data_IF_792862152280
#
_entry.id   IF_792862152280
#
_cell.length_a   1.000
_cell.length_b   1.000
_cell.length_c   1.000
_cell.angle_alpha   90.00
_cell.angle_beta   90.00
_cell.angle_gamma   90.00
#
_symmetry.space_group_name_H-M   'P 1'
#
loop_
_entity.id
_entity.type
_entity.pdbx_description
1 polymer ?
#
# COMPACT_ATOMS: atom_id res chain seq x y z
N UNK A 1 10.43 2.14 -1.80
CA UNK A 1 10.25 1.64 -3.06
C UNK A 1 10.83 0.60 -3.97
N UNK A 2 12.20 0.37 -4.56
CA UNK A 2 13.07 -0.51 -4.56
C UNK A 2 12.94 -1.85 -4.22
N UNK A 3 12.47 -2.26 -2.37
CA UNK A 3 12.08 -3.25 -1.77
C UNK A 3 10.98 -3.91 -2.35
N UNK A 4 9.91 -3.45 -2.60
CA UNK A 4 8.70 -3.79 -2.93
C UNK A 4 8.84 -4.11 -4.78
N UNK A 5 9.79 -3.11 -4.95
CA UNK A 5 9.71 -3.77 -6.49
C UNK A 5 10.28 -5.15 -6.78
N UNK A 6 11.32 -5.09 -5.77
CA UNK A 6 12.39 -6.41 -5.89
C UNK A 6 11.23 -7.63 -5.10
N UNK A 7 10.22 -7.40 -4.60
CA UNK A 7 9.60 -8.71 -3.77
C UNK A 7 8.40 -8.90 -4.32
N UNK A 8 8.05 -8.03 -5.34
CA UNK A 8 6.98 -8.33 -6.97
C UNK A 8 8.32 -8.70 -7.96
N UNK A 9 9.13 -8.60 -7.92
CA UNK A 9 9.95 -9.08 -9.34
C UNK A 9 10.76 -10.91 -8.66
N UNK A 10 10.80 -11.18 -7.58
CA UNK A 10 10.92 -12.78 -6.75
C UNK A 10 9.52 -13.11 -7.05
N UNK A 11 7.73 -13.17 -6.54
CA UNK A 11 6.80 -13.29 -6.41
C UNK A 11 6.37 -13.50 -7.93
N UNK A 12 6.83 -13.07 -8.88
CA UNK A 12 6.55 -12.81 -10.62
C UNK A 12 7.34 -13.37 -10.97
N UNK A 13 9.21 -13.38 -10.66
CA UNK A 13 9.72 -14.11 -12.52
C UNK A 13 10.04 -15.31 -11.31
N UNK A 14 10.25 -15.44 -10.01
CA UNK A 14 11.24 -16.64 -9.58
C UNK A 14 10.19 -17.10 -8.65
N UNK A 15 9.02 -17.84 -8.81
CA UNK A 15 8.15 -18.57 -7.58
C UNK A 15 8.54 -19.30 -6.66
N UNK A 16 9.99 -19.58 -6.52
CA UNK A 16 10.19 -20.69 -5.96
C UNK A 16 11.25 -20.51 -4.98
N UNK A 17 12.05 -19.37 -5.58
CA UNK A 17 13.47 -18.71 -4.39
C UNK A 17 12.05 -17.75 -4.04
N UNK A 18 11.35 -17.06 -4.46
CA UNK A 18 9.91 -16.23 -3.63
C UNK A 18 9.65 -16.74 -2.45
N UNK A 19 9.49 -18.01 -2.49
CA UNK A 19 8.89 -18.71 -0.83
C UNK A 19 10.12 -18.89 -0.28
N UNK A 20 11.24 -18.91 -0.61
CA UNK A 20 12.91 -19.32 0.15
C UNK A 20 12.65 -17.76 0.53
N UNK A 21 12.67 -16.66 0.18
CA UNK A 21 13.39 -15.56 0.18
C UNK A 21 12.71 -14.94 1.40
N UNK A 22 11.02 -14.85 0.70
CA UNK A 22 10.30 -14.16 1.93
C UNK A 22 9.89 -14.61 3.30
N UNK A 23 10.55 -14.93 3.78
CA UNK A 23 10.96 -15.47 5.54
C UNK A 23 11.10 -14.31 5.90
N UNK A 24 10.26 -13.40 7.32
CA UNK A 24 11.11 -12.69 8.01
C UNK A 24 11.66 -12.14 8.65
N UNK A 25 12.36 -13.02 8.89
CA UNK A 25 14.06 -13.15 8.98
C UNK A 25 14.72 -12.06 8.08
N UNK A 26 14.85 -12.49 6.99
CA UNK A 26 15.35 -12.23 5.64
C UNK A 26 15.12 -10.73 5.06
N UNK A 27 13.07 -10.50 5.49
CA UNK A 27 12.85 -9.02 5.60
C UNK A 27 13.49 -7.96 6.40
N UNK A 28 13.44 -8.59 8.16
CA UNK A 28 14.28 -7.76 8.96
C UNK A 28 15.35 -7.61 8.09
N UNK A 29 16.57 -8.05 7.79
CA UNK A 29 17.83 -7.99 7.50
C UNK A 29 17.82 -7.02 6.19
N UNK A 30 16.80 -7.32 5.34
CA UNK A 30 17.04 -6.25 4.34
C UNK A 30 16.61 -5.05 4.71
N UNK A 31 15.43 -4.93 5.75
CA UNK A 31 14.96 -3.83 6.37
C UNK A 31 16.09 -2.95 6.99
N UNK A 32 16.79 -3.56 7.96
CA UNK A 32 17.99 -3.10 8.61
C UNK A 32 19.34 -2.63 7.65
N UNK A 33 19.42 -3.51 6.50
CA UNK A 33 20.79 -3.09 5.61
C UNK A 33 20.26 -1.75 4.79
N UNK A 34 18.74 -1.71 4.16
CA UNK A 34 18.34 -0.73 3.58
C UNK A 34 18.14 0.45 4.32
N UNK A 35 17.97 0.76 5.83
CA UNK A 35 17.51 2.03 6.66
C UNK A 35 19.22 1.99 6.95
N UNK A 36 20.55 1.59 7.19
CA UNK A 36 21.97 1.44 7.64
C UNK A 36 21.92 2.29 6.28
N UNK A 37 22.22 1.67 4.96
CA UNK A 37 22.66 2.39 3.44
C UNK A 37 21.43 3.40 3.62
N UNK A 38 20.34 3.89 3.71
CA UNK A 38 19.84 5.20 3.98
C UNK A 38 20.54 6.54 4.69
N UNK A 39 20.88 6.01 5.80
CA UNK A 39 21.37 6.56 6.98
C UNK A 39 23.00 7.20 6.39
N UNK A 40 23.78 6.18 5.96
CA UNK A 40 25.25 6.42 5.05
C UNK A 40 25.14 7.48 4.18
N UNK A 41 24.21 7.70 3.04
CA UNK A 41 23.82 8.25 1.67
C UNK A 41 23.41 9.80 2.84
N UNK A 42 22.62 9.68 3.58
CA UNK A 42 22.10 11.29 4.29
C UNK A 42 23.16 12.06 4.95
N UNK A 43 24.12 10.79 5.50
CA UNK A 43 25.59 11.44 6.61
C UNK A 43 25.96 12.92 5.66
N UNK A 44 26.55 12.66 4.41
CA UNK A 44 26.89 13.69 3.51
C UNK A 44 26.40 15.05 3.37
N UNK A 45 25.04 14.43 3.63
CA UNK A 45 23.67 15.76 3.41
C UNK A 45 24.07 16.80 4.56
N UNK A 46 23.66 16.07 6.08
CA UNK A 46 24.23 16.57 7.41
C UNK A 46 25.28 17.63 7.17
N UNK A 47 26.66 16.57 6.87
CA UNK A 47 28.16 17.17 6.84
C UNK A 47 28.04 18.57 5.99
N UNK A 48 27.92 18.72 5.16
CA UNK A 48 27.80 19.71 4.13
C UNK A 48 26.69 21.14 4.03
N UNK A 49 25.22 20.50 5.14
CA UNK A 49 24.70 21.67 5.09
C UNK A 49 25.13 22.57 6.07
N UNK A 50 25.27 23.92 5.37
CA UNK A 50 25.53 24.99 6.36
C UNK A 50 24.02 25.88 6.65
N UNK A 51 23.96 26.31 7.93
CA UNK A 51 22.96 27.19 8.15
C UNK A 51 22.83 28.75 7.95
N UNK A 52 22.50 29.16 6.83
CA UNK A 52 22.68 30.93 6.45
C UNK A 52 21.63 31.64 7.17
N UNK A 53 21.60 32.83 7.53
CA UNK A 53 20.39 33.49 7.66
C UNK A 53 20.43 34.92 6.41
N UNK A 54 19.14 34.56 5.76
CA UNK A 54 18.68 35.19 4.70
C UNK A 54 17.64 36.31 4.70
N UNK A 55 18.16 37.67 4.43
CA UNK A 55 16.91 38.94 4.24
C UNK A 55 16.07 38.24 3.15
N UNK A 56 14.40 38.33 3.50
CA UNK A 56 13.81 37.75 2.69
C UNK A 56 13.02 38.94 1.66
N UNK A 57 13.45 40.09 2.25
CA UNK A 57 13.82 41.09 1.06
C UNK A 57 14.88 41.47 -0.09
N UNK A 58 15.76 41.02 0.13
CA UNK A 58 16.77 41.23 -0.39
C UNK A 58 17.43 40.22 -1.29
N UNK A 59 17.26 38.89 -0.26
CA UNK A 59 17.76 37.68 -0.82
C UNK A 59 18.93 37.72 -0.11
N UNK A 60 19.80 38.65 0.66
CA UNK A 60 21.18 38.50 1.11
C UNK A 60 21.46 37.58 2.33
N UNK A 61 22.74 37.08 2.23
CA UNK A 61 23.02 36.78 3.33
C UNK A 61 23.74 37.47 4.40
N UNK A 62 22.64 37.48 5.42
CA UNK A 62 23.25 38.12 6.75
C UNK A 62 24.05 37.43 7.50
N UNK A 63 25.69 37.83 7.18
CA UNK A 63 26.46 37.09 7.93
C UNK A 63 26.45 38.11 9.03
N UNK A 64 25.85 37.59 10.18
CA UNK A 64 25.93 38.24 11.69
C UNK A 64 27.09 38.25 12.12
N UNK A 65 27.82 39.01 11.81
CA UNK A 65 29.24 39.56 12.64
C UNK A 65 28.43 39.78 14.39
N UNK A 66 28.57 38.85 15.15
CA UNK A 66 28.37 39.06 16.38
C UNK A 66 28.59 40.12 17.57
N UNK A 67 29.63 40.99 16.71
CA UNK A 67 29.91 42.23 16.99
C UNK A 67 29.57 43.95 17.42
N UNK A 68 28.10 43.52 15.67
CA UNK A 68 27.72 44.93 16.00
C UNK A 68 26.60 45.32 16.21
N UNK A 69 25.80 44.87 17.33
CA UNK A 69 24.41 44.62 18.29
C UNK A 69 24.98 45.71 19.29
N UNK A 70 26.15 46.41 19.83
CA UNK A 70 26.52 46.64 21.16
C UNK A 70 26.80 47.89 20.71
N UNK A 71 26.30 48.77 19.58
CA UNK A 71 26.39 50.37 19.95
C UNK A 71 25.11 51.01 19.95
N UNK A 72 24.03 50.68 21.21
CA UNK A 72 23.73 51.92 21.92
C UNK A 72 23.99 52.90 22.33
N UNK A 73 24.41 53.74 21.48
CA UNK A 73 24.66 55.58 21.96
C UNK A 73 25.21 56.10 21.31
N UNK A 74 24.45 57.74 20.84
CA UNK A 74 24.88 58.38 20.48
C UNK A 74 25.78 58.58 19.19
N UNK A 75 25.44 59.03 18.12
CA UNK A 75 25.41 60.38 17.69
C UNK A 75 24.37 60.86 16.16
N UNK A 76 23.57 62.12 16.05
CA UNK A 76 23.28 63.04 14.76
C UNK A 76 22.19 62.32 13.77
N UNK A 77 21.21 63.10 14.30
CA UNK A 77 20.77 63.67 12.98
C UNK A 77 19.19 62.45 11.98
N UNK A 78 18.08 62.95 12.68
CA UNK A 78 16.88 63.24 12.25
C UNK A 78 16.95 63.38 10.62
N UNK A 79 16.73 62.03 10.30
CA UNK A 79 15.70 61.50 8.77
C UNK A 79 15.10 60.34 9.15
N UNK A 80 13.51 60.85 8.74
CA UNK A 80 12.66 59.93 8.40
C UNK A 80 12.24 58.22 8.53
N UNK A 81 11.61 58.07 9.67
CA UNK A 81 10.26 57.32 9.50
C UNK A 81 10.61 56.30 8.19
N UNK A 82 11.01 54.92 8.26
CA UNK A 82 10.56 53.83 7.74
C UNK A 82 11.22 52.33 8.84
N UNK A 83 10.61 52.02 9.85
CA UNK A 83 11.40 50.98 10.16
C UNK A 83 11.19 49.73 9.67
N UNK A 84 12.38 48.81 8.52
CA UNK A 84 11.33 48.23 7.64
C UNK A 84 12.10 46.85 8.76
N UNK A 85 10.97 45.93 9.12
CA UNK A 85 11.43 45.02 9.90
C UNK A 85 11.85 44.21 8.48
N UNK A 86 13.46 44.01 8.96
CA UNK A 86 13.60 42.81 7.93
C UNK A 86 13.75 41.69 8.23
N UNK A 87 12.59 40.73 7.66
CA UNK A 87 12.11 39.42 7.93
C UNK A 87 13.82 38.54 7.63
N UNK A 88 14.04 37.64 8.67
CA UNK A 88 14.81 37.15 8.30
C UNK A 88 14.57 35.75 8.18
N UNK A 89 15.01 34.95 7.20
CA UNK A 89 14.53 33.56 7.02
C UNK A 89 15.98 32.65 7.20
N UNK A 90 16.08 31.89 8.14
CA UNK A 90 16.81 30.84 8.06
C UNK A 90 16.73 29.68 7.18
N UNK A 91 17.71 29.36 6.61
CA UNK A 91 17.76 28.10 5.01
C UNK A 91 19.17 27.85 5.27
N UNK A 92 19.09 26.10 4.91
CA UNK A 92 20.31 25.62 5.10
C UNK A 92 20.65 25.15 3.58
N UNK A 93 21.96 26.14 3.21
CA UNK A 93 22.56 25.83 2.15
C UNK A 93 23.61 25.09 2.17
N UNK A 94 23.85 24.37 0.67
CA UNK A 94 24.99 23.54 0.04
C UNK A 94 25.63 24.37 0.08
N UNK A 95 27.48 24.23 -0.10
CA UNK A 95 28.08 24.72 -0.03
C UNK A 95 28.64 25.19 -1.76
N UNK A 96 28.11 26.33 -2.13
CA UNK A 96 27.63 26.30 -3.73
C UNK A 96 28.78 25.97 -4.81
N UNK A 97 30.10 26.24 -4.12
CA UNK A 97 31.49 25.79 -4.11
C UNK A 97 31.72 24.19 -5.46
N UNK A 98 30.69 23.22 -4.70
CA UNK A 98 30.89 22.02 -5.23
C UNK A 98 29.97 21.19 -5.90
N UNK A 99 29.64 21.22 -7.65
CA UNK A 99 28.20 20.85 -8.09
C UNK A 99 28.23 19.34 -7.82
N UNK A 100 29.09 18.79 -7.62
CA UNK A 100 29.47 16.96 -6.85
C UNK A 100 28.07 16.64 -5.88
N UNK A 101 28.40 18.09 -4.86
CA UNK A 101 26.88 17.22 -3.62
C UNK A 101 25.10 17.13 -4.42
N UNK A 102 24.90 18.34 -5.57
CA UNK A 102 23.81 18.00 -6.83
C UNK A 102 23.78 16.85 -7.34
N UNK A 103 25.09 16.36 -7.94
CA UNK A 103 25.26 15.28 -8.62
C UNK A 103 25.12 13.68 -7.82
N UNK A 104 25.60 14.27 -6.65
CA UNK A 104 25.87 13.09 -5.46
C UNK A 104 24.03 12.80 -5.10
N UNK A 105 23.04 13.97 -4.73
CA UNK A 105 21.98 13.78 -4.19
C UNK A 105 21.11 13.63 -5.03
N UNK A 106 21.28 13.87 -6.65
CA UNK A 106 20.43 13.82 -7.75
C UNK A 106 20.57 12.14 -7.95
N UNK A 107 22.07 11.52 -8.15
CA UNK A 107 22.07 10.04 -8.24
C UNK A 107 21.51 9.17 -7.26
N UNK A 108 21.70 9.35 -5.48
CA UNK A 108 21.33 8.51 -4.98
C UNK A 108 19.90 8.56 -4.47
N UNK A 109 19.49 10.18 -4.63
CA UNK A 109 18.04 10.30 -4.19
C UNK A 109 17.18 9.83 -5.03
N UNK A 110 17.51 10.22 -6.44
CA UNK A 110 16.08 9.58 -7.79
C UNK A 110 16.70 8.78 -9.06
N UNK A 111 18.18 8.96 -9.30
CA UNK A 111 18.61 8.65 -10.73
C UNK A 111 18.68 6.92 -10.29
N UNK A 112 19.37 6.34 -9.29
CA UNK A 112 19.62 4.89 -8.84
C UNK A 112 18.19 4.16 -8.14
N UNK A 113 16.99 4.48 -7.30
CA UNK A 113 16.46 4.03 -7.13
C UNK A 113 15.20 4.12 -8.24
N UNK A 114 15.36 5.04 -9.23
CA UNK A 114 14.53 4.80 -10.13
C UNK A 114 14.55 3.79 -11.39
N UNK A 115 16.17 3.81 -11.88
CA UNK A 115 16.38 2.80 -12.90
C UNK A 115 16.41 1.34 -12.21
N UNK A 116 16.69 0.95 -10.88
CA UNK A 116 16.36 -0.31 -9.84
C UNK A 116 14.73 -0.52 -10.34
N UNK A 117 14.20 0.49 -9.81
CA UNK A 117 12.73 0.61 -10.12
C UNK A 117 12.23 0.43 -11.21
N UNK A 118 12.64 0.99 -12.50
CA UNK A 118 12.51 0.38 -13.93
C UNK A 118 12.87 -0.78 -13.93
N UNK A 119 13.69 -1.14 -13.93
CA UNK A 119 14.72 -2.22 -13.99
C UNK A 119 13.36 -3.86 -13.95
N UNK A 120 13.42 -3.92 -12.43
CA UNK A 120 12.53 -4.69 -11.59
C UNK A 120 11.41 -5.02 -12.23
N UNK A 121 10.55 -3.44 -12.89
CA UNK A 121 8.97 -3.65 -12.97
C UNK A 121 8.64 -4.19 -14.33
N UNK A 122 9.68 -3.45 -15.52
CA UNK A 122 9.69 -3.92 -17.03
C UNK A 122 9.63 -5.42 -16.83
N UNK A 123 10.88 -6.03 -16.14
CA UNK A 123 10.75 -7.91 -16.43
C UNK A 123 9.43 -8.24 -15.27
N UNK A 124 8.75 -7.23 -14.50
CA UNK A 124 7.23 -7.90 -13.88
C UNK A 124 6.60 -8.18 -15.40
N UNK A 125 6.37 -6.73 -15.74
CA UNK A 125 5.58 -6.49 -17.11
C UNK A 125 5.93 -7.34 -18.18
N UNK A 126 7.09 -8.06 -18.70
CA UNK A 126 7.66 -8.20 -19.58
C UNK A 126 6.78 -9.80 -19.47
N UNK A 127 7.17 -10.53 -17.91
CA UNK A 127 6.81 -11.77 -17.59
C UNK A 127 5.27 -12.13 -17.56
N UNK A 128 4.66 -11.01 -17.07
CA UNK A 128 2.96 -10.58 -17.39
C UNK A 128 2.91 -11.10 -18.42
N UNK A 129 3.26 -10.42 -18.75
CA UNK A 129 2.48 -10.21 -20.71
C UNK A 129 2.71 -11.56 -20.87
N UNK A 130 3.87 -12.50 -21.63
CA UNK A 130 4.62 -13.79 -21.82
C UNK A 130 3.29 -14.53 -21.11
N UNK A 131 3.01 -14.39 -19.92
CA UNK A 131 2.08 -14.99 -18.58
C UNK A 131 0.75 -15.31 -19.80
N UNK A 132 0.01 -14.27 -20.02
CA UNK A 132 -0.88 -14.32 -20.88
C UNK A 132 -1.14 -14.80 -22.08
N UNK A 133 -0.17 -14.20 -22.81
CA UNK A 133 -0.33 -15.46 -24.12
C UNK A 133 0.06 -16.86 -23.91
N UNK A 134 0.79 -17.14 -23.28
CA UNK A 134 0.45 -18.68 -22.84
C UNK A 134 -0.71 -18.66 -22.30
N UNK A 135 -1.38 -18.27 -21.76
CA UNK A 135 -2.37 -18.50 -21.26
C UNK A 135 -3.93 -18.89 -22.31
N UNK A 136 -3.74 -17.95 -23.24
CA UNK A 136 -4.58 -18.51 -24.60
C UNK A 136 -4.39 -20.02 -25.11
N UNK A 137 -3.51 -20.71 -24.10
CA UNK A 137 -2.79 -21.94 -25.46
C UNK A 137 -3.28 -23.31 -24.32
N UNK A 138 -3.17 -22.97 -23.19
CA UNK A 138 -3.78 -24.49 -21.73
C UNK A 138 -5.01 -23.34 -21.22
N UNK A 139 -6.01 -24.20 -21.22
CA UNK A 139 -7.02 -24.08 -20.41
C UNK A 139 -6.81 -25.05 -18.91
N UNK A 140 -5.59 -25.35 -18.58
CA UNK A 140 -5.27 -25.82 -17.16
C UNK A 140 -5.85 -24.87 -16.43
N UNK A 141 -6.72 -24.70 -15.09
CA UNK A 141 -6.43 -25.07 -13.78
C UNK A 141 -7.28 -23.77 -13.35
N UNK A 142 -8.46 -23.17 -13.18
CA UNK A 142 -8.99 -21.82 -13.16
C UNK A 142 -8.18 -21.09 -11.70
N UNK A 143 -7.86 -22.24 -10.74
CA UNK A 143 -6.63 -21.46 -9.62
C UNK A 143 -5.80 -20.77 -10.35
N UNK A 144 -5.09 -21.18 -11.16
CA UNK A 144 -3.57 -20.45 -11.67
C UNK A 144 -4.01 -19.51 -12.50
N UNK A 145 -5.18 -19.20 -12.89
CA UNK A 145 -5.88 -17.90 -13.74
C UNK A 145 -6.24 -16.81 -12.53
N UNK A 146 -6.62 -17.29 -11.46
CA UNK A 146 -7.50 -16.38 -10.37
C UNK A 146 -5.65 -16.33 -9.55
N UNK A 147 -4.74 -16.66 -9.74
CA UNK A 147 -3.53 -16.26 -8.60
C UNK A 147 -3.01 -15.44 -10.23
N UNK A 148 -3.17 -15.55 -11.13
CA UNK A 148 -1.92 -14.63 -11.93
C UNK A 148 -3.02 -13.34 -12.23
N UNK A 149 -4.51 -13.56 -12.09
CA UNK A 149 -5.44 -12.39 -12.00
C UNK A 149 -5.15 -11.39 -10.88
N UNK A 150 -4.67 -12.33 -9.76
CA UNK A 150 -4.51 -10.95 -8.15
C UNK A 150 -3.22 -10.28 -8.84
N UNK A 151 -1.95 -11.45 -9.03
CA UNK A 151 -0.47 -10.41 -9.08
C UNK A 151 -0.96 -8.94 -10.21
N UNK A 152 -1.14 -9.63 -11.34
CA UNK A 152 -1.42 -8.36 -12.07
C UNK A 152 -2.69 -7.00 -11.86
N UNK A 153 -3.27 -7.45 -10.78
CA UNK A 153 -4.02 -6.50 -9.65
C UNK A 153 -3.08 -5.39 -9.10
N UNK A 154 -2.10 -6.49 -8.52
CA UNK A 154 -1.11 -5.86 -7.27
C UNK A 154 -0.21 -5.19 -8.35
N UNK A 155 -0.12 -5.46 -9.00
CA UNK A 155 1.63 -4.79 -10.48
C UNK A 155 0.72 -3.78 -10.65
N UNK A 156 -0.24 -3.62 -10.88
CA UNK A 156 -0.93 -2.55 -11.35
C UNK A 156 -1.21 -1.28 -10.92
N UNK A 157 -1.25 -1.79 -9.02
CA UNK A 157 -1.41 -0.70 -7.84
C UNK A 157 0.04 0.18 -8.03
N UNK A 158 1.09 -0.91 -8.18
CA UNK A 158 1.79 -0.59 -8.00
C UNK A 158 2.75 0.26 -8.85
N UNK A 159 2.88 -0.09 -10.10
CA UNK A 159 2.56 0.80 -11.17
C UNK A 159 2.41 1.96 -11.31
N UNK A 160 1.19 2.21 -10.62
CA UNK A 160 0.30 3.52 -10.47
C UNK A 160 1.52 4.58 -9.38
N UNK A 161 1.85 3.60 -8.32
CA UNK A 161 2.83 4.21 -7.59
C UNK A 161 3.67 4.56 -8.07
N UNK A 162 4.61 4.05 -8.77
CA UNK A 162 6.10 4.61 -9.72
C UNK A 162 5.70 5.45 -10.62
N UNK A 163 4.73 5.33 -11.27
CA UNK A 163 4.25 6.78 -12.26
C UNK A 163 4.27 7.89 -11.26
N UNK A 164 3.16 7.82 -10.15
CA UNK A 164 3.41 8.89 -8.97
C UNK A 164 4.98 9.39 -8.33
N UNK A 165 5.48 8.57 -8.15
CA UNK A 165 7.15 8.63 -7.84
C UNK A 165 7.64 9.76 -8.79
N UNK A 166 7.50 9.08 -10.16
CA UNK A 166 7.85 10.07 -11.61
C UNK A 166 7.70 11.03 -11.71
N UNK A 167 6.14 11.51 -11.52
CA UNK A 167 5.47 12.56 -11.51
C UNK A 167 5.84 13.57 -10.20
N UNK A 168 5.75 13.12 -9.11
CA UNK A 168 6.41 14.02 -7.75
C UNK A 168 7.85 14.05 -8.13
N UNK A 169 9.02 13.44 -8.24
CA UNK A 169 10.51 13.72 -8.34
C UNK A 169 10.86 14.50 -9.60
N UNK A 170 10.17 14.09 -10.90
CA UNK A 170 10.72 14.64 -12.14
C UNK A 170 10.84 16.12 -11.81
N UNK A 171 9.54 16.93 -11.51
CA UNK A 171 9.53 18.37 -11.64
C UNK A 171 10.92 18.93 -10.65
N UNK A 172 11.02 18.57 -9.73
CA UNK A 172 11.73 19.16 -8.65
C UNK A 172 13.48 19.03 -9.06
N UNK A 173 13.43 17.47 -10.16
CA UNK A 173 14.85 17.81 -10.39
C UNK A 173 15.20 18.23 -11.47
N UNK A 174 13.82 18.46 -12.59
CA UNK A 174 14.11 18.90 -13.69
C UNK A 174 14.51 20.60 -13.58
N UNK A 175 13.86 21.30 -12.50
CA UNK A 175 13.93 23.04 -12.29
C UNK A 175 15.45 22.51 -11.55
N UNK A 176 15.87 21.78 -10.39
CA UNK A 176 17.53 22.30 -9.97
C UNK A 176 18.27 21.89 -11.09
N UNK A 177 17.94 20.69 -12.23
CA UNK A 177 18.87 21.03 -13.18
C UNK A 177 19.05 21.64 -14.38
N UNK A 178 17.94 22.28 -14.96
CA UNK A 178 17.61 23.50 -15.71
C UNK A 178 18.58 24.84 -14.55
N UNK A 179 18.33 25.39 -13.39
CA UNK A 179 18.92 25.94 -12.75
C UNK A 179 20.35 26.05 -12.88
N UNK A 180 20.88 24.52 -12.47
CA UNK A 180 22.46 24.48 -12.24
C UNK A 180 23.10 24.51 -13.98
N UNK A 181 22.17 24.41 -15.14
CA UNK A 181 22.78 24.33 -16.49
C UNK A 181 22.65 26.10 -16.70
N UNK A 182 22.28 27.05 -16.18
CA UNK A 182 21.70 28.29 -16.76
C UNK A 182 20.96 28.02 -17.40
N UNK A 183 20.28 27.21 -17.81
CA UNK A 183 19.18 27.50 -18.46
C UNK A 183 17.48 28.17 -18.07
N UNK A 184 17.66 28.49 -16.95
CA UNK A 184 16.62 29.14 -16.20
C UNK A 184 17.40 29.97 -15.52
N UNK A 185 17.45 31.40 -15.54
CA UNK A 185 18.01 32.55 -14.36
C UNK A 185 17.20 32.38 -12.99
N UNK A 186 17.69 31.90 -12.08
CA UNK A 186 17.07 31.94 -10.94
C UNK A 186 16.79 33.42 -10.20
N UNK A 187 15.97 34.06 -10.14
CA UNK A 187 15.26 35.31 -9.96
C UNK A 187 14.52 35.25 -8.76
N UNK A 188 14.95 34.94 -7.81
CA UNK A 188 13.85 35.04 -6.37
C UNK A 188 13.27 36.01 -6.50
N UNK A 189 13.12 37.02 -7.72
CA UNK A 189 12.10 38.35 -7.63
C UNK A 189 10.66 38.61 -7.87
N UNK A 190 11.01 36.87 -9.22
CA UNK A 190 9.77 36.69 -10.16
C UNK A 190 8.37 35.29 -8.95
N UNK A 191 7.86 35.91 -8.76
CA UNK A 191 6.73 35.33 -8.36
C UNK A 191 6.28 34.01 -8.78
N UNK A 192 6.56 34.06 -10.03
CA UNK A 192 6.09 33.14 -10.63
C UNK A 192 7.21 31.38 -10.86
N UNK A 193 8.38 31.72 -10.94
CA UNK A 193 9.79 31.07 -11.08
C UNK A 193 9.65 30.23 -9.27
N UNK A 194 9.54 31.27 -8.31
CA UNK A 194 9.31 30.73 -6.61
C UNK A 194 8.40 29.99 -6.43
N UNK A 195 7.46 30.12 -6.96
CA UNK A 195 5.85 29.58 -6.87
C UNK A 195 5.62 28.09 -7.37
N UNK A 196 6.99 28.21 -8.68
CA UNK A 196 7.08 26.55 -9.55
C UNK A 196 7.98 25.82 -8.61
N UNK A 197 9.10 26.28 -8.20
CA UNK A 197 9.89 25.66 -7.52
C UNK A 197 9.43 25.53 -5.96
N UNK A 198 8.63 25.98 -5.45
CA UNK A 198 8.00 25.97 -4.05
C UNK A 198 6.68 24.17 -4.46
N UNK A 199 5.99 24.89 -5.46
CA UNK A 199 4.72 23.33 -6.02
C UNK A 199 5.80 21.80 -6.45
N UNK A 200 6.88 22.38 -7.09
CA UNK A 200 7.65 21.25 -7.29
C UNK A 200 7.65 20.70 -5.61
N UNK A 201 8.39 21.35 -5.14
CA UNK A 201 8.76 20.63 -3.66
C UNK A 201 7.53 19.94 -2.97
N UNK A 202 6.81 20.84 -2.82
CA UNK A 202 5.58 20.41 -2.54
C UNK A 202 5.21 18.74 -2.81
N UNK A 203 5.46 18.97 -4.13
CA UNK A 203 4.80 17.10 -4.79
C UNK A 203 5.84 16.57 -4.43
N UNK A 204 6.98 16.81 -4.35
CA UNK A 204 7.86 15.50 -3.60
C UNK A 204 7.53 15.34 -2.02
N UNK A 205 6.82 16.37 -1.34
CA UNK A 205 6.47 15.75 0.14
C UNK A 205 5.25 15.22 -0.37
N UNK A 206 4.27 15.46 -1.18
CA UNK A 206 2.86 14.30 -1.49
C UNK A 206 3.69 13.15 -1.60
N UNK A 207 4.58 12.78 -2.19
CA UNK A 207 5.35 11.67 -2.59
C UNK A 207 4.92 10.58 -0.50
N UNK A 208 5.01 11.22 0.39
CA UNK A 208 4.86 10.72 1.71
C UNK A 208 3.44 10.36 2.01
N UNK A 209 2.67 11.06 1.24
CA UNK A 209 0.98 11.06 1.66
C UNK A 209 0.87 9.77 0.78
N UNK A 210 0.96 8.77 -0.32
CA UNK A 210 0.75 8.30 -1.02
C UNK A 210 1.39 6.42 -0.65
N UNK A 211 2.20 6.51 0.51
CA UNK A 211 2.42 5.49 1.51
C UNK A 211 1.74 5.33 2.53
N UNK A 212 0.50 5.46 2.70
CA UNK A 212 -0.91 5.51 3.91
C UNK A 212 -2.00 4.71 2.60
N UNK A 213 -1.96 4.98 1.30
CA UNK A 213 -3.02 4.88 0.36
C UNK A 213 -2.32 3.45 0.21
N UNK A 214 -0.68 3.58 0.01
CA UNK A 214 -0.80 2.13 -0.78
C UNK A 214 -1.09 0.85 0.61
N UNK A 215 -0.46 1.21 2.11
CA UNK A 215 -0.93 0.11 3.45
C UNK A 215 -2.64 0.13 2.69
N UNK A 216 -3.03 1.15 2.86
CA UNK A 216 -4.72 0.80 2.67
C UNK A 216 -4.98 -0.38 1.33
N UNK A 217 -4.53 -0.17 0.47
CA UNK A 217 -4.95 -1.03 -0.45
C UNK A 217 -4.18 -2.43 -0.29
N UNK A 218 -2.96 -2.23 0.17
CA UNK A 218 -2.28 -3.74 0.60
C UNK A 218 -3.53 -4.40 1.67
N UNK A 219 -3.76 -3.59 2.87
CA UNK A 219 -4.31 -4.38 3.99
C UNK A 219 -5.72 -4.67 3.52
N UNK A 220 -6.95 -4.13 2.63
CA UNK A 220 -7.68 -4.48 1.81
C UNK A 220 -7.40 -5.59 1.23
N UNK A 221 -6.29 -5.88 0.18
CA UNK A 221 -6.21 -7.25 -0.97
C UNK A 221 -6.06 -8.09 0.93
N UNK A 222 -5.22 -7.61 1.80
CA UNK A 222 -5.08 -8.83 2.79
C UNK A 222 -6.67 -9.29 3.52
N UNK A 223 -7.44 -8.31 3.84
CA UNK A 223 -8.63 -8.91 4.46
C UNK A 223 -9.33 -9.34 3.55
N UNK A 224 -9.37 -9.00 1.86
CA UNK A 224 -10.13 -9.77 0.83
C UNK A 224 -9.98 -11.29 1.10
N UNK A 225 -8.40 -11.79 1.24
CA UNK A 225 -7.77 -13.06 1.56
C UNK A 225 -8.09 -13.57 2.35
N UNK A 226 -8.26 -12.80 3.98
CA UNK A 226 -8.15 -13.69 4.95
C UNK A 226 -9.81 -14.17 5.02
N UNK A 227 -11.14 -12.86 4.56
CA UNK A 227 -12.59 -13.28 4.71
C UNK A 227 -12.83 -14.47 3.43
N UNK A 228 -12.00 -14.56 2.64
CA UNK A 228 -12.38 -15.58 1.29
C UNK A 228 -11.79 -16.85 2.28
N UNK A 229 -10.73 -16.82 2.54
CA UNK A 229 -10.33 -18.08 2.94
C UNK A 229 -11.20 -18.36 4.28
N UNK A 230 -11.82 -17.98 5.03
CA UNK A 230 -12.24 -17.66 6.46
C UNK A 230 -13.89 -18.56 5.78
N UNK A 231 -14.33 -17.59 4.90
CA UNK A 231 -15.69 -18.56 4.23
C UNK A 231 -15.76 -19.61 3.70
N UNK A 232 -14.39 -19.60 2.74
CA UNK A 232 -14.26 -21.46 2.61
C UNK A 232 -13.72 -22.45 3.74
N UNK A 233 -13.41 -22.05 4.69
CA UNK A 233 -13.54 -23.08 5.50
C UNK A 233 -14.85 -23.08 6.55
N UNK A 234 -15.80 -22.16 6.99
CA UNK A 234 -16.83 -22.22 7.22
C UNK A 234 -17.49 -23.22 6.17
N UNK A 235 -17.41 -23.05 4.97
CA UNK A 235 -17.96 -24.13 4.06
C UNK A 235 -17.73 -25.21 4.26
N UNK A 236 -16.33 -25.42 4.21
CA UNK A 236 -16.20 -27.16 4.44
C UNK A 236 -16.59 -27.59 5.51
N UNK A 237 -16.56 -26.76 6.61
CA UNK A 237 -17.09 -27.39 8.21
C UNK A 237 -18.67 -27.63 8.53
N UNK A 238 -19.11 -26.62 7.46
CA UNK A 238 -21.23 -26.97 7.35
C UNK A 238 -20.72 -28.32 6.47
N UNK A 239 -20.40 -28.62 5.52
CA UNK A 239 -20.45 -29.70 4.42
C UNK A 239 -20.11 -30.79 5.79
N UNK A 240 -18.68 -30.76 5.94
CA UNK A 240 -18.68 -32.13 6.67
C UNK A 240 -19.39 -32.20 7.94
N UNK A 241 -20.23 -31.41 8.72
CA UNK A 241 -21.04 -31.56 9.56
C UNK A 241 -22.70 -32.08 9.14
N UNK A 242 -23.33 -31.51 7.73
CA UNK A 242 -23.78 -32.04 7.48
C UNK A 242 -23.72 -33.24 7.05
N UNK A 243 -22.63 -33.76 6.42
CA UNK A 243 -21.98 -35.03 5.61
C UNK A 243 -22.47 -36.11 6.92
N UNK A 244 -21.65 -36.02 8.56
CA UNK A 244 -21.82 -36.74 9.35
C UNK A 244 -23.36 -36.79 10.03
N UNK A 245 -24.06 -35.71 9.84
CA UNK A 245 -25.46 -35.93 10.34
C UNK A 245 -26.57 -37.04 9.41
N UNK A 246 -25.94 -36.73 7.86
CA UNK A 246 -26.44 -37.19 7.30
C UNK A 246 -26.14 -38.80 6.92
N UNK A 247 -25.07 -38.87 7.63
CA UNK A 247 -24.43 -40.62 8.13
C UNK A 247 -25.29 -40.91 9.69
N UNK A 248 -25.11 -39.93 10.29
CA UNK A 248 -25.98 -40.18 11.51
C UNK A 248 -27.09 -40.86 11.22
N UNK A 249 -27.92 -39.98 10.40
CA UNK A 249 -29.33 -40.28 10.33
C UNK A 249 -29.67 -41.79 9.47
N UNK A 250 -28.84 -41.69 8.37
CA UNK A 250 -28.50 -43.55 7.50
C UNK A 250 -28.53 -44.32 8.65
N UNK A 251 -27.63 -44.08 9.65
CA UNK A 251 -27.14 -45.23 10.58
C UNK A 251 -28.40 -45.56 11.81
N UNK A 252 -28.92 -44.53 12.15
CA UNK A 252 -30.36 -44.41 12.71
C UNK A 252 -31.68 -45.17 12.35
N UNK A 253 -31.58 -45.44 10.90
CA UNK A 253 -32.68 -45.84 10.50
C UNK A 253 -32.19 -47.26 10.28
N UNK A 254 -31.34 -47.64 9.45
CA UNK A 254 -30.86 -49.16 9.54
C UNK A 254 -30.97 -50.02 10.99
N UNK A 255 -30.63 -48.65 12.25
CA UNK A 255 -30.75 -49.74 13.36
C UNK A 255 -32.12 -49.92 14.02
N UNK A 256 -33.40 -49.02 13.57
CA UNK A 256 -34.29 -49.47 13.40
C UNK A 256 -35.03 -50.37 12.98
N UNK A 257 -34.35 -50.26 11.43
CA UNK A 257 -34.77 -51.72 10.57
C UNK A 257 -33.87 -53.14 11.35
N UNK A 258 -32.91 -53.38 11.40
CA UNK A 258 -32.29 -54.21 12.56
C UNK A 258 -32.99 -54.74 13.52
N UNK A 259 -33.51 -54.05 14.33
CA UNK A 259 -34.07 -53.82 15.94
C UNK A 259 -34.94 -54.35 15.40
N UNK A 260 -35.92 -54.82 14.37
CA UNK A 260 -36.67 -55.47 14.11
C UNK A 260 -36.35 -56.95 14.26
N UNK A 261 -36.81 -57.36 15.42
CA UNK A 261 -37.96 -58.46 15.70
C UNK A 261 -38.53 -58.34 16.92
N UNK A 262 -39.77 -57.59 16.91
CA UNK A 262 -40.73 -58.03 18.13
C UNK A 262 -42.52 -57.10 17.60
N UNK A 263 -43.02 -58.08 17.18
CA UNK A 263 -44.67 -57.84 16.95
C UNK A 263 -45.15 -56.80 17.89
N UNK A 264 -45.34 -55.38 17.66
CA UNK A 264 -46.13 -54.42 18.35
C UNK A 264 -47.22 -54.23 17.27
N UNK A 265 -48.26 -54.45 16.91
CA UNK A 265 -49.50 -54.24 16.31
C UNK A 265 -49.48 -52.38 17.28
N UNK A 266 -49.29 -51.05 16.17
CA UNK A 266 -50.09 -49.94 16.61
C UNK A 266 -50.54 -49.89 15.10
N UNK A 267 -51.75 -50.14 15.18
CA UNK A 267 -52.58 -49.25 13.84
C UNK A 267 -53.48 -48.26 14.35
N UNK A 268 -52.69 -47.77 13.61
CA UNK A 268 -53.43 -45.47 13.80
C UNK A 268 -53.45 -45.01 12.44
N UNK A 269 -54.67 -45.71 11.57
CA UNK A 269 -55.52 -45.23 10.38
C UNK A 269 -55.61 -44.15 10.83
N UNK A 270 -55.00 -43.26 10.14
CA UNK A 270 -55.61 -41.43 10.17
C UNK A 270 -54.34 -41.17 8.88
N UNK A 271 -54.40 -40.27 7.76
CA UNK A 271 -55.36 -40.22 6.62
C UNK A 271 -54.69 -39.10 6.12
N UNK A 272 -55.49 -39.24 4.96
CA UNK A 272 -55.41 -37.92 4.17
C UNK A 272 -53.71 -37.84 3.50
N UNK A 273 -53.50 -37.94 2.07
CA UNK A 273 -53.35 -36.75 0.66
C UNK A 273 -52.41 -36.22 0.39
N UNK A 274 -51.73 -36.91 -0.80
CA UNK A 274 -51.11 -35.88 -1.73
C UNK A 274 -51.19 -34.93 -2.07
N UNK A 275 -49.79 -33.86 -1.58
CA UNK A 275 -49.94 -32.82 -2.77
C UNK A 275 -48.31 -32.70 -2.94
N UNK A 276 -47.84 -32.46 -4.04
CA UNK A 276 -46.85 -31.59 -4.63
C UNK A 276 -46.83 -30.02 -4.55
N UNK A 277 -45.62 -29.67 -4.48
CA UNK A 277 -45.17 -28.37 -5.00
C UNK A 277 -45.52 -27.11 -3.55
N UNK A 278 -44.66 -25.99 -3.73
CA UNK A 278 -44.83 -24.90 -3.14
C UNK A 278 -44.40 -24.69 -1.45
N UNK A 279 -42.56 -24.26 -1.38
CA UNK A 279 -42.32 -23.06 -0.37
C UNK A 279 -43.43 -22.26 0.17
N UNK A 280 -42.63 -22.18 1.61
CA UNK A 280 -42.20 -21.65 2.58
C UNK A 280 -43.41 -21.90 4.00
N UNK A 281 -42.68 -21.25 4.95
CA UNK A 281 -43.48 -20.76 6.50
C UNK A 281 -43.54 -21.55 7.75
N UNK A 282 -42.97 -21.71 8.81
CA UNK A 282 -43.05 -21.50 10.08
C UNK A 282 -43.14 -22.42 11.07
N UNK A 283 -42.25 -23.00 12.07
CA UNK A 283 -42.45 -22.66 13.20
C UNK A 283 -43.23 -23.89 14.12
N UNK A 284 -42.40 -24.13 14.77
CA UNK A 284 -43.29 -25.00 16.12
C UNK A 284 -43.66 -26.14 16.38
N UNK A 285 -43.45 -26.92 17.42
CA UNK A 285 -43.62 -27.89 18.64
C UNK A 285 -43.43 -29.18 17.22
N UNK A 286 -42.86 -30.29 17.63
CA UNK A 286 -42.87 -30.68 19.14
C UNK A 286 -41.74 -31.88 19.14
N UNK A 287 -41.16 -32.21 20.73
CA UNK A 287 -40.40 -33.15 20.94
C UNK A 287 -39.73 -34.28 21.08
N UNK A 288 -38.45 -34.75 20.88
CA UNK A 288 -37.92 -35.67 21.28
C UNK A 288 -36.49 -35.20 21.49
N UNK A 289 -35.72 -35.63 22.89
CA UNK A 289 -34.65 -34.69 23.36
C UNK A 289 -33.45 -35.48 22.95
N UNK A 290 -32.88 -34.41 22.13
CA UNK A 290 -31.36 -34.80 22.55
C UNK A 290 -30.44 -33.38 22.33
N UNK A 291 -29.54 -32.76 23.15
CA UNK A 291 -29.52 -31.32 23.21
C UNK A 291 -27.96 -31.19 21.93
N UNK A 292 -28.66 -30.23 21.04
CA UNK A 292 -27.72 -29.82 19.97
C UNK A 292 -26.90 -28.52 20.73
N UNK A 293 -25.69 -28.51 20.66
CA UNK A 293 -24.95 -26.66 21.19
C UNK A 293 -24.99 -26.15 20.09
N UNK A 294 -25.33 -24.77 20.33
CA UNK A 294 -25.94 -23.73 18.95
C UNK A 294 -24.67 -23.63 18.40
N UNK A 295 -24.50 -23.36 16.91
CA UNK A 295 -23.41 -22.98 16.03
C UNK A 295 -23.38 -21.34 15.73
N UNK A 296 -22.73 -21.23 15.93
CA UNK A 296 -23.09 -19.06 15.69
C UNK A 296 -23.87 -18.72 14.55
N UNK A 297 -24.76 -17.93 14.76
CA UNK A 297 -25.35 -17.20 14.37
C UNK A 297 -25.04 -15.68 13.94
N UNK A 298 -24.27 -15.32 12.78
CA UNK A 298 -23.82 -14.11 12.92
C UNK A 298 -24.71 -13.32 11.19
N UNK A 299 -25.35 -12.43 12.02
CA UNK A 299 -26.32 -11.78 11.12
C UNK A 299 -25.19 -11.13 10.23
N UNK A 300 -25.74 -11.02 8.43
CA UNK A 300 -25.02 -10.45 7.61
C UNK A 300 -25.85 -8.79 7.28
N UNK A 301 -24.90 -7.66 7.34
CA UNK A 301 -25.89 -6.56 6.49
C UNK A 301 -25.68 -6.41 5.18
N UNK A 302 -26.56 -6.51 4.56
CA UNK A 302 -27.00 -6.73 3.69
C UNK A 302 -27.18 -5.02 3.10
N UNK A 303 -26.12 -4.31 2.29
CA UNK A 303 -26.19 -2.63 2.23
C UNK A 303 -26.57 -2.90 0.47
N UNK A 304 -27.61 -2.41 -0.03
CA UNK A 304 -27.97 -2.73 -1.44
C UNK A 304 -27.14 -1.71 -2.72
N UNK A 305 -26.91 -2.54 -3.92
CA UNK A 305 -26.17 -1.73 -4.81
C UNK A 305 -28.12 -1.44 -5.24
N UNK A 306 -28.49 0.30 -5.40
CA UNK A 306 -29.50 0.21 -6.43
C UNK A 306 -28.85 0.48 -7.47
N UNK A 307 -29.91 0.00 -8.67
CA UNK A 307 -29.38 0.72 -10.45
C UNK A 307 -30.12 1.76 -10.20
N UNK A 308 -29.73 2.50 -10.96
CA UNK A 308 -29.75 3.34 -12.09
C UNK A 308 -28.55 3.89 -13.16
#
# INVERSE_FOLDING_TARGET
>A
MTVLSWDRYLAVCSPIKSIRMRRTTIACFVLLLCSSLAVILLLPVVMNATVVHVDVQTGSLIIGNQNDTLHLDQHNHQQHKHHHHHITQTKCIFEESNPTFMYYTFACGFLLPALLITYFYLNVIIRLHKSVANVHQHSFITKQRNANMRIRQVTKRIVAMILFYFFCWIPHWALNLLAHFELIVVSWSTLTLSSIFFAAHLLVCFNSAVNPILYALINRELRQQHTKALIKRCRSLSNATSTALDALIKHSHHLVECAGPLHCNFDATSGYENQQHTRKEKNNSLSSTTAVIPLCSFNNPTIAIEND
#
